data_IF_247405453264
#
_entry.id   IF_247405453264
#
_cell.length_a   1.000
_cell.length_b   1.000
_cell.length_c   1.000
_cell.angle_alpha   90.00
_cell.angle_beta   90.00
_cell.angle_gamma   90.00
#
_symmetry.space_group_name_H-M   'P 1'
#
loop_
_entity.id
_entity.type
_entity.pdbx_description
1 polymer ?
#
# COMPACT_ATOMS: atom_id res chain seq x y z
N UNK A 1 -2.09 -20.26 -27.31
CA UNK A 1 -1.66 -20.83 -26.50
C UNK A 1 -1.79 -20.78 -25.01
N UNK A 2 -1.67 -21.95 -24.62
CA UNK A 2 -2.21 -21.86 -22.92
C UNK A 2 -0.89 -21.48 -22.32
N UNK A 3 -1.22 -20.35 -21.14
CA UNK A 3 0.14 -20.19 -20.15
C UNK A 3 0.81 -21.13 -19.37
N UNK A 4 2.00 -21.09 -19.67
CA UNK A 4 2.95 -22.10 -18.57
C UNK A 4 2.50 -21.59 -17.52
N UNK A 5 2.68 -22.02 -16.12
CA UNK A 5 3.25 -21.85 -14.54
C UNK A 5 4.33 -20.66 -14.75
N UNK A 6 5.20 -20.81 -15.20
CA UNK A 6 6.34 -19.73 -15.54
C UNK A 6 6.25 -18.64 -15.71
N UNK A 7 5.11 -18.31 -17.14
CA UNK A 7 4.87 -17.18 -17.56
C UNK A 7 3.58 -16.89 -16.89
N UNK A 8 3.05 -17.00 -15.95
CA UNK A 8 1.95 -16.02 -15.23
C UNK A 8 2.83 -16.15 -13.74
N UNK A 9 4.12 -16.76 -13.29
CA UNK A 9 4.94 -16.04 -11.88
C UNK A 9 5.36 -15.19 -12.48
N UNK A 10 6.31 -15.21 -13.91
CA UNK A 10 6.83 -13.60 -14.51
C UNK A 10 5.94 -12.20 -14.48
N UNK A 11 4.99 -12.89 -15.29
CA UNK A 11 4.45 -11.54 -15.60
C UNK A 11 2.79 -11.07 -14.07
N UNK A 12 2.92 -12.31 -13.44
CA UNK A 12 2.86 -11.80 -11.79
C UNK A 12 3.91 -10.48 -11.13
N UNK A 13 4.75 -11.43 -11.31
CA UNK A 13 5.93 -10.47 -10.39
C UNK A 13 6.13 -9.32 -11.09
N UNK A 14 6.39 -8.78 -12.34
CA UNK A 14 5.80 -7.81 -13.30
C UNK A 14 5.11 -6.53 -12.59
N UNK A 15 4.01 -6.97 -12.61
CA UNK A 15 2.83 -5.78 -12.17
C UNK A 15 2.81 -5.75 -10.96
N UNK A 16 3.14 -6.68 -9.87
CA UNK A 16 3.00 -6.33 -8.60
C UNK A 16 4.42 -6.15 -8.12
N UNK A 17 5.83 -6.01 -8.84
CA UNK A 17 7.05 -5.07 -8.63
C UNK A 17 6.49 -3.32 -8.73
N UNK A 18 5.61 -3.27 -9.71
CA UNK A 18 5.29 -1.46 -10.16
C UNK A 18 4.11 -1.03 -9.10
N UNK A 19 2.99 -2.49 -8.48
CA UNK A 19 2.41 -2.07 -7.24
C UNK A 19 3.00 -1.89 -5.97
N UNK A 20 4.26 -2.38 -5.77
CA UNK A 20 5.18 -2.19 -4.53
C UNK A 20 5.81 -0.76 -5.09
N UNK A 21 6.26 -0.44 -5.70
CA UNK A 21 6.98 1.02 -6.45
C UNK A 21 5.83 2.27 -6.14
N UNK A 22 4.68 2.01 -6.43
CA UNK A 22 3.70 2.92 -6.31
C UNK A 22 3.51 2.81 -4.79
N UNK A 23 3.46 2.32 -4.09
CA UNK A 23 3.51 2.09 -2.02
C UNK A 23 4.17 2.99 -1.86
N UNK A 24 5.07 2.23 -2.17
CA UNK A 24 6.52 3.18 -1.62
C UNK A 24 6.63 4.58 -2.18
N UNK A 25 6.26 5.45 -3.39
CA UNK A 25 5.96 6.51 -3.60
C UNK A 25 4.96 6.96 -2.90
N UNK A 26 3.72 6.71 -2.36
CA UNK A 26 2.65 7.16 -1.36
C UNK A 26 3.56 6.93 0.07
N UNK A 27 4.22 6.03 0.22
CA UNK A 27 4.79 6.37 1.80
C UNK A 27 5.54 7.19 1.53
N UNK A 28 6.34 7.89 0.61
CA UNK A 28 7.35 9.30 0.79
C UNK A 28 6.50 10.35 0.68
N UNK A 29 5.62 10.41 -0.30
CA UNK A 29 4.42 11.79 -0.20
C UNK A 29 3.86 12.11 0.86
N UNK A 30 3.25 11.06 1.55
CA UNK A 30 2.44 10.87 2.99
C UNK A 30 3.56 11.75 4.24
N UNK A 31 4.20 11.26 3.98
CA UNK A 31 5.95 11.40 5.17
C UNK A 31 6.09 13.17 4.53
N UNK A 32 6.25 13.00 3.76
CA UNK A 32 6.57 14.71 2.88
C UNK A 32 5.28 16.00 3.54
N UNK A 33 3.75 15.46 3.62
CA UNK A 33 2.99 15.80 3.82
C UNK A 33 2.61 16.27 5.14
N UNK A 34 3.09 14.96 5.87
CA UNK A 34 2.94 15.23 7.37
C UNK A 34 4.49 15.90 8.28
N UNK A 35 4.92 16.11 7.29
CA UNK A 35 6.14 16.80 7.85
C UNK A 35 6.01 18.23 7.54
N UNK A 36 5.42 18.57 6.27
CA UNK A 36 5.13 19.99 6.03
C UNK A 36 3.66 20.55 7.10
N UNK A 37 3.10 19.87 7.60
CA UNK A 37 2.12 20.52 8.55
C UNK A 37 2.71 21.30 9.65
N UNK A 38 1.81 22.50 10.01
CA UNK A 38 0.31 23.31 9.73
C UNK A 38 0.90 23.77 8.22
N UNK A 39 1.71 24.67 8.63
CA UNK A 39 1.87 25.94 7.31
C UNK A 39 2.62 25.74 6.04
N UNK A 40 3.06 24.52 6.06
CA UNK A 40 3.71 24.58 4.28
C UNK A 40 2.82 23.49 3.66
N UNK A 41 1.58 23.58 3.73
CA UNK A 41 0.70 22.64 2.90
C UNK A 41 0.36 23.16 1.88
N UNK A 42 0.59 22.55 0.31
CA UNK A 42 0.04 22.61 -0.79
C UNK A 42 -1.19 21.72 -0.33
N UNK A 43 -2.77 22.52 -0.33
CA UNK A 43 -4.29 21.89 -0.50
C UNK A 43 -4.20 21.16 -1.43
N UNK A 44 -4.06 21.46 -2.31
CA UNK A 44 -4.51 21.09 -3.80
C UNK A 44 -3.65 19.69 -4.04
N UNK A 45 -2.30 19.12 -3.96
CA UNK A 45 -1.86 18.32 -3.96
C UNK A 45 -2.11 17.45 -2.49
N UNK A 46 -2.19 17.92 -1.46
CA UNK A 46 -2.49 16.92 -0.48
C UNK A 46 -4.09 16.44 -1.02
N UNK A 47 -4.95 17.19 -1.44
CA UNK A 47 -6.66 16.00 -1.42
C UNK A 47 -6.13 15.25 -3.09
N UNK A 48 -4.93 15.31 -3.88
CA UNK A 48 -4.81 14.35 -4.99
C UNK A 48 -4.04 13.46 -4.15
N UNK A 49 -3.34 13.79 -3.37
CA UNK A 49 -2.49 12.51 -3.02
C UNK A 49 -3.50 11.52 -2.74
N UNK A 50 -4.37 11.94 -1.38
CA UNK A 50 -5.33 11.11 -0.48
C UNK A 50 -6.41 10.55 -1.36
N UNK A 51 -6.66 10.86 -2.62
CA UNK A 51 -7.21 9.73 -3.47
C UNK A 51 -6.56 9.00 -3.94
N UNK A 52 -5.33 9.69 -4.63
CA UNK A 52 -4.34 8.33 -5.58
C UNK A 52 -4.02 7.63 -3.82
N UNK A 53 -3.87 7.81 -2.49
CA UNK A 53 -3.58 6.66 -1.88
C UNK A 53 -5.07 5.65 -1.85
N UNK A 54 -6.20 6.23 -1.77
CA UNK A 54 -7.05 4.71 -1.64
C UNK A 54 -7.46 4.45 -3.47
N UNK A 55 -7.43 5.07 -4.54
CA UNK A 55 -7.09 3.79 -5.55
C UNK A 55 -6.12 3.01 -5.78
N UNK A 56 -4.61 3.78 -5.27
CA UNK A 56 -3.51 2.72 -5.23
C UNK A 56 -3.64 1.30 -4.31
N UNK A 57 -4.04 1.80 -2.66
CA UNK A 57 -4.27 0.78 -1.94
C UNK A 57 -4.99 -0.34 -2.52
N UNK A 58 -6.45 0.14 -3.10
CA UNK A 58 -7.46 -0.77 -3.71
C UNK A 58 -6.77 -1.86 -4.73
N UNK A 59 -5.55 -0.93 -5.47
CA UNK A 59 -5.22 -1.91 -6.67
C UNK A 59 -4.62 -2.59 -6.18
N UNK A 60 -3.29 -2.75 -5.61
CA UNK A 60 -2.56 -3.41 -4.88
C UNK A 60 -3.02 -4.44 -3.95
N UNK A 61 -3.92 -4.36 -3.39
CA UNK A 61 -4.00 -5.18 -2.78
C UNK A 61 -5.44 -6.40 -2.79
N UNK A 62 -5.98 -5.80 -4.02
CA UNK A 62 -6.53 -6.71 -4.98
C UNK A 62 -5.85 -7.42 -5.75
N UNK A 63 -4.75 -6.74 -6.55
CA UNK A 63 -3.69 -8.03 -7.30
C UNK A 63 -3.07 -9.20 -6.29
N UNK A 64 -2.73 -8.82 -5.07
CA UNK A 64 -2.02 -9.00 -4.35
C UNK A 64 -3.34 -10.50 -3.69
N UNK A 65 -4.33 -10.28 -3.21
CA UNK A 65 -5.22 -11.52 -3.19
C UNK A 65 -5.62 -12.19 -3.95
N UNK A 66 -6.02 -11.93 -5.54
CA UNK A 66 -6.46 -12.40 -6.46
C UNK A 66 -5.18 -12.99 -7.16
N UNK A 67 -3.79 -12.85 -6.96
CA UNK A 67 -2.89 -13.29 -7.75
C UNK A 67 -2.08 -13.77 -7.38
N UNK A 68 -1.17 -12.92 -6.18
CA UNK A 68 0.17 -13.41 -5.35
C UNK A 68 -0.28 -14.41 -4.02
N UNK A 69 -1.68 -14.65 -3.50
CA UNK A 69 -1.90 -15.06 -2.03
C UNK A 69 -2.34 -16.54 -2.62
N UNK A 70 -2.97 -16.36 -3.92
CA UNK A 70 -3.30 -17.77 -4.14
C UNK A 70 -2.05 -18.60 -5.04
N UNK A 71 -0.56 -18.05 -5.33
CA UNK A 71 0.22 -18.16 -5.87
C UNK A 71 1.10 -19.09 -4.48
N UNK A 72 1.01 -17.77 -3.94
CA UNK A 72 1.89 -18.53 -1.93
C UNK A 72 1.03 -19.31 -1.85
N UNK A 73 -0.10 -19.72 -1.80
CA UNK A 73 -0.93 -20.95 -0.47
C UNK A 73 -1.05 -22.32 -1.72
N UNK A 74 -0.82 -21.63 -3.27
CA UNK A 74 0.25 -23.48 -3.91
C UNK A 74 1.82 -23.82 -3.51
N UNK A 75 2.49 -22.68 -3.10
CA UNK A 75 3.54 -23.27 -2.31
C UNK A 75 3.89 -23.51 -1.12
N UNK A 76 3.26 -23.41 -0.35
CA UNK A 76 2.54 -23.79 1.09
C UNK A 76 1.47 -23.50 1.83
N UNK A 77 0.47 -24.20 1.74
CA UNK A 77 -0.62 -24.55 2.35
C UNK A 77 -1.14 -24.09 3.51
N UNK A 78 0.08 -23.69 4.56
CA UNK A 78 0.36 -23.64 5.55
C UNK A 78 0.04 -21.75 6.46
N UNK A 79 0.45 -21.39 5.07
CA UNK A 79 0.47 -19.85 5.60
C UNK A 79 -0.71 -19.26 5.14
N UNK A 80 -2.22 -19.66 5.11
CA UNK A 80 -3.39 -19.81 5.06
C UNK A 80 -4.07 -18.44 6.10
N UNK A 81 -3.34 -19.01 7.68
CA UNK A 81 -3.95 -18.12 8.68
C UNK A 81 -3.16 -16.88 8.24
N UNK A 82 -2.17 -16.81 7.67
CA UNK A 82 -0.97 -15.77 7.53
C UNK A 82 -1.59 -14.51 6.24
N UNK A 83 -2.05 -15.78 5.62
CA UNK A 83 -2.92 -14.54 4.58
C UNK A 83 -4.17 -14.06 4.56
N UNK A 84 -5.22 -14.85 5.84
CA UNK A 84 -6.29 -13.83 6.16
C UNK A 84 -5.99 -12.96 7.09
N UNK A 85 -4.81 -13.17 8.13
CA UNK A 85 -4.87 -11.34 8.59
C UNK A 85 -4.17 -10.48 7.46
N UNK A 86 -3.36 -10.87 6.58
CA UNK A 86 -3.09 -9.72 5.75
C UNK A 86 -4.16 -9.37 5.00
N UNK A 87 -4.97 -9.81 4.92
CA UNK A 87 -6.74 -9.57 4.51
C UNK A 87 -7.16 -8.15 5.16
N UNK A 88 -7.10 -8.88 6.42
CA UNK A 88 -7.69 -7.78 7.55
C UNK A 88 -6.90 -6.38 7.58
N UNK A 89 -5.78 -6.88 7.54
CA UNK A 89 -4.67 -6.01 7.68
C UNK A 89 -4.96 -4.18 6.10
N UNK A 90 -5.24 -5.24 4.88
CA UNK A 90 -5.90 -4.73 3.85
C UNK A 90 -7.00 -3.87 3.97
N UNK A 91 -7.96 -4.51 4.26
CA UNK A 91 -8.89 -3.99 4.81
C UNK A 91 -9.15 -2.63 6.11
N UNK A 92 -8.15 -2.41 6.81
CA UNK A 92 -7.56 -1.29 7.98
C UNK A 92 -7.02 -0.36 7.39
N UNK A 93 -6.16 -0.42 6.39
CA UNK A 93 -5.12 0.01 5.64
C UNK A 93 -6.14 0.73 4.89
N UNK A 94 -6.97 0.24 3.92
CA UNK A 94 -8.38 0.94 3.14
C UNK A 94 -9.02 1.50 3.98
N UNK A 95 -9.88 1.43 4.97
CA UNK A 95 -10.72 2.37 5.97
C UNK A 95 -9.76 3.06 6.33
N UNK A 96 -8.68 2.85 6.98
CA UNK A 96 -7.61 4.81 7.34
C UNK A 96 -7.39 5.27 6.20
N UNK A 97 -7.39 4.70 5.15
CA UNK A 97 -6.92 5.76 3.59
C UNK A 97 -8.42 6.65 3.17
N UNK A 98 -9.16 5.94 4.50
CA UNK A 98 -11.07 7.17 4.02
C UNK A 98 -10.85 8.11 4.47
N UNK A 99 -10.37 7.27 6.14
CA UNK A 99 -10.46 8.43 7.41
C UNK A 99 -9.15 9.77 7.18
N UNK A 100 -7.97 9.14 6.38
CA UNK A 100 -7.37 10.27 6.16
C UNK A 100 -7.90 11.08 5.09
N UNK A 101 -8.67 10.83 3.82
CA UNK A 101 -8.99 11.42 3.22
C UNK A 101 -9.88 12.67 3.74
N UNK A 102 -10.73 12.43 4.75
CA UNK A 102 -12.20 13.41 5.22
C UNK A 102 -11.15 13.88 6.33
N UNK A 103 -9.90 13.52 6.68
CA UNK A 103 -9.10 14.55 8.11
C UNK A 103 -8.41 15.61 7.05
N UNK A 104 -7.89 15.15 5.56
CA UNK A 104 -7.10 16.36 5.17
C UNK A 104 -8.44 17.10 4.87
N UNK A 105 -9.27 16.78 4.25
CA UNK A 105 -10.46 17.61 3.71
C UNK A 105 -11.15 18.53 4.37
N UNK A 106 -11.14 18.37 6.09
CA UNK A 106 -11.22 19.08 6.89
C UNK A 106 -10.03 19.78 7.17
N UNK A 107 -9.50 19.87 6.96
CA UNK A 107 -7.87 20.55 7.38
C UNK A 107 -8.06 21.65 6.03
N UNK A 108 -8.32 21.16 4.70
CA UNK A 108 -7.69 21.78 3.86
C UNK A 108 -9.20 23.19 3.93
N UNK A 109 -10.23 23.11 4.40
CA UNK A 109 -11.01 24.11 4.78
C UNK A 109 -11.32 24.35 6.07
N UNK A 110 -10.87 24.47 7.39
CA UNK A 110 -10.96 24.92 8.15
C UNK A 110 -10.17 26.10 8.04
N UNK A 111 -10.49 27.41 8.87
CA UNK A 111 -10.00 28.31 8.83
C UNK A 111 -8.92 28.96 9.58
N UNK A 112 -8.61 27.80 10.63
CA UNK A 112 -7.68 27.95 11.74
C UNK A 112 -6.55 26.59 11.54
N UNK A 113 -7.10 25.49 11.29
CA UNK A 113 -5.64 24.43 10.81
C UNK A 113 -5.75 23.84 12.21
N UNK A 114 -6.41 24.11 13.28
CA UNK A 114 -6.08 23.79 14.49
C UNK A 114 -6.02 22.31 14.72
N UNK A 115 -6.29 21.10 14.10
CA UNK A 115 -6.11 19.71 14.07
C UNK A 115 -5.07 19.18 13.51
N UNK A 116 -3.78 20.02 13.15
CA UNK A 116 -2.45 19.44 12.33
C UNK A 116 -1.44 18.21 12.89
N UNK A 117 -1.83 18.45 14.32
CA UNK A 117 -0.75 17.25 15.31
C UNK A 117 -1.46 16.22 14.86
N UNK A 118 -2.88 15.98 15.02
CA UNK A 118 -3.86 14.98 14.91
C UNK A 118 -3.50 13.98 13.04
N UNK A 119 -3.41 15.17 12.56
CA UNK A 119 -3.35 14.72 10.90
C UNK A 119 -2.09 14.25 10.61
N UNK A 120 -1.13 14.83 10.96
CA UNK A 120 -0.02 14.67 11.12
C UNK A 120 0.18 12.80 11.95
N UNK A 121 -0.53 12.61 12.83
CA UNK A 121 -0.24 11.63 13.69
C UNK A 121 -1.11 10.18 12.62
N UNK A 122 -2.24 10.54 12.20
CA UNK A 122 -2.87 9.84 11.28
C UNK A 122 -2.27 9.41 9.89
N UNK A 123 -0.77 10.62 9.50
CA UNK A 123 -0.51 10.20 8.51
C UNK A 123 0.30 9.48 8.44
N UNK A 124 1.69 9.56 9.58
CA UNK A 124 2.46 8.55 9.91
C UNK A 124 1.63 7.10 10.21
N UNK A 125 0.60 6.97 10.94
CA UNK A 125 -0.15 5.69 11.31
C UNK A 125 -0.30 4.74 9.90
N UNK A 126 -0.51 6.02 9.01
CA UNK A 126 -0.66 4.86 7.46
C UNK A 126 0.62 4.43 7.13
N UNK A 127 1.90 5.74 6.71
CA UNK A 127 2.94 5.41 5.99
C UNK A 127 3.74 3.65 6.56
N UNK A 128 4.15 4.13 7.69
CA UNK A 128 4.82 3.54 8.55
C UNK A 128 4.72 1.75 8.63
N UNK A 129 2.97 1.59 9.22
CA UNK A 129 3.10 -0.17 8.72
C UNK A 129 3.03 -0.13 7.50
N UNK A 130 2.61 0.50 6.85
CA UNK A 130 2.48 -0.08 5.06
C UNK A 130 4.27 -0.08 4.54
N UNK A 131 5.11 0.66 4.85
CA UNK A 131 6.49 0.38 4.49
C UNK A 131 6.71 -0.92 5.14
N UNK A 132 6.41 -1.08 6.21
CA UNK A 132 6.91 -2.79 6.96
C UNK A 132 6.04 -4.09 6.02
N UNK A 133 5.31 -3.89 5.46
CA UNK A 133 4.45 -4.63 4.77
C UNK A 133 5.02 -4.54 3.42
N UNK A 134 5.46 -3.49 2.97
CA UNK A 134 6.03 -3.33 1.56
C UNK A 134 7.15 -4.23 1.72
N UNK A 135 8.19 -3.79 2.97
CA UNK A 135 9.33 -4.40 3.10
C UNK A 135 8.75 -5.99 3.27
N UNK A 136 8.27 -6.51 3.87
CA UNK A 136 7.94 -8.32 3.61
C UNK A 136 7.32 -8.36 2.22
N UNK A 137 6.71 -7.68 1.57
CA UNK A 137 6.64 -8.07 0.34
C UNK A 137 8.07 -8.05 -0.49
N UNK A 138 8.90 -7.04 -0.21
CA UNK A 138 10.39 -7.35 -1.10
C UNK A 138 11.03 -8.31 -0.68
N UNK A 139 11.34 -8.65 0.09
CA UNK A 139 12.08 -9.42 1.28
C UNK A 139 11.50 -11.27 0.92
N UNK A 140 10.68 -11.30 1.10
CA UNK A 140 9.98 -12.66 1.12
C UNK A 140 8.78 -13.23 0.07
N UNK A 141 8.16 -12.08 -0.57
CA UNK A 141 6.81 -12.54 -1.29
C UNK A 141 7.67 -12.57 -3.06
N UNK A 142 8.29 -11.11 -3.06
CA UNK A 142 9.09 -11.17 -4.48
C UNK A 142 10.22 -11.99 -4.92
N UNK A 143 11.26 -12.75 -4.14
CA UNK A 143 11.48 -13.82 -4.35
C UNK A 143 10.80 -15.28 -4.92
N UNK A 144 10.02 -15.60 -3.95
CA UNK A 144 8.60 -16.73 -4.45
C UNK A 144 8.24 -16.31 -5.47
N UNK A 145 8.03 -15.00 -6.04
CA UNK A 145 7.64 -15.40 -7.69
C UNK A 145 8.54 -14.94 -8.73
N UNK A 146 9.71 -14.66 -8.26
CA UNK A 146 10.77 -14.91 -8.57
C UNK A 146 11.86 -15.69 -8.78
N UNK A 147 11.47 -17.13 -8.93
CA UNK A 147 12.78 -17.85 -8.55
C UNK A 147 13.81 -17.99 -9.52
N UNK A 148 14.55 -17.29 -8.74
CA UNK A 148 15.94 -16.86 -10.31
C UNK A 148 15.59 -18.82 -10.09
N UNK A 149 16.13 -19.28 -11.79
CA UNK A 149 16.70 -20.34 -12.14
C UNK A 149 17.74 -21.01 -11.31
N UNK A 150 17.36 -21.97 -10.76
CA UNK A 150 18.57 -22.63 -9.42
C UNK A 150 19.29 -23.13 -10.78
N UNK A 151 20.48 -22.63 -10.11
CA UNK A 151 21.94 -23.17 -11.01
C UNK A 151 22.18 -24.72 -10.38
#
# INVERSE_FOLDING_TARGET
>A
MPRTPESVYLEGASVFDACILAQFDLCRRLETLADSLPSQVDTWAAMILTKQLQTTLRRCHRLEERVVFPLLLRKDSRIQTVLDRLRQEHQEDEDHARDIHDSVHAFVTAAHRQDAERLGYMLRCMFMPLRRHLAFECDYVLPILRPTASQ
#
